data_IF_557535458926
#
_entry.id   IF_557535458926
#
_cell.length_a   1.000
_cell.length_b   1.000
_cell.length_c   1.000
_cell.angle_alpha   90.00
_cell.angle_beta   90.00
_cell.angle_gamma   90.00
#
_symmetry.space_group_name_H-M   'P 1'
#
loop_
_entity.id
_entity.type
_entity.pdbx_description
1 polymer ?
#
# COMPACT_ATOMS: atom_id res chain seq x y z
N UNK A 1 -20.29 9.13 -16.78
CA UNK A 1 -20.09 7.38 -17.29
C UNK A 1 -21.56 6.83 -17.17
N UNK A 2 -21.77 5.77 -17.94
CA UNK A 2 -23.30 4.88 -18.09
C UNK A 2 -23.07 4.35 -16.36
N UNK A 3 -22.08 3.91 -15.80
CA UNK A 3 -22.36 3.24 -14.86
C UNK A 3 -22.47 4.07 -13.50
N UNK A 4 -22.25 5.16 -13.72
CA UNK A 4 -22.79 6.20 -12.58
C UNK A 4 -23.77 6.78 -13.02
N UNK A 5 -24.86 6.60 -14.04
CA UNK A 5 -26.10 7.49 -14.36
C UNK A 5 -27.07 7.16 -13.85
N UNK A 6 -27.08 5.77 -13.22
CA UNK A 6 -28.34 5.25 -12.53
C UNK A 6 -27.99 5.40 -11.11
N UNK A 7 -27.23 5.36 -10.59
CA UNK A 7 -26.86 5.41 -9.24
C UNK A 7 -26.83 6.83 -9.10
N UNK A 8 -26.39 7.75 -9.34
CA UNK A 8 -26.00 9.09 -8.75
C UNK A 8 -26.60 10.30 -9.11
N UNK A 9 -27.80 11.24 -8.53
CA UNK A 9 -28.15 12.09 -8.74
C UNK A 9 -28.02 13.35 -9.56
N UNK A 10 -28.50 14.24 -10.55
CA UNK A 10 -27.51 15.01 -11.39
C UNK A 10 -26.89 16.02 -10.62
N UNK A 11 -27.58 16.53 -9.31
CA UNK A 11 -26.75 17.36 -8.63
C UNK A 11 -25.62 16.82 -7.94
N UNK A 12 -24.90 15.41 -8.17
CA UNK A 12 -24.02 14.92 -7.31
C UNK A 12 -22.83 14.64 -9.14
N UNK A 13 -23.67 14.37 -10.15
CA UNK A 13 -23.02 14.21 -11.20
C UNK A 13 -22.35 15.57 -11.69
N UNK A 14 -22.74 17.13 -11.62
CA UNK A 14 -22.51 18.03 -11.77
C UNK A 14 -20.71 18.66 -10.64
N UNK A 15 -21.08 17.59 -9.45
CA UNK A 15 -19.50 18.33 -8.91
C UNK A 15 -18.82 17.03 -9.70
N UNK A 16 -18.79 15.85 -10.76
CA UNK A 16 -17.81 14.77 -11.14
C UNK A 16 -17.28 15.32 -12.65
N UNK A 17 -16.45 16.38 -12.42
CA UNK A 17 -16.34 17.37 -13.82
C UNK A 17 -14.84 16.58 -14.08
N UNK A 18 -14.60 16.78 -15.88
CA UNK A 18 -13.47 15.89 -15.60
C UNK A 18 -12.34 17.05 -15.41
N UNK A 19 -12.69 18.94 -15.59
CA UNK A 19 -11.73 19.17 -15.41
C UNK A 19 -11.39 19.40 -13.80
N UNK A 20 -12.17 18.86 -12.92
CA UNK A 20 -11.48 18.26 -11.48
C UNK A 20 -10.57 17.71 -11.87
N UNK A 21 -9.58 16.55 -12.64
CA UNK A 21 -8.91 15.74 -12.05
C UNK A 21 -8.04 16.62 -13.50
N UNK A 22 -7.88 17.60 -14.39
CA UNK A 22 -7.00 17.52 -14.84
C UNK A 22 -5.65 18.26 -13.81
N UNK A 23 -5.67 19.15 -13.19
CA UNK A 23 -4.76 19.54 -12.20
C UNK A 23 -3.95 18.46 -11.98
N UNK A 24 -4.45 17.63 -11.02
CA UNK A 24 -3.68 16.47 -10.79
C UNK A 24 -2.84 15.63 -12.14
N UNK A 25 -3.35 15.58 -13.28
CA UNK A 25 -3.02 14.74 -13.81
C UNK A 25 -1.71 16.16 -14.76
N UNK A 26 -1.56 16.98 -15.20
CA UNK A 26 -0.73 18.07 -15.10
C UNK A 26 0.25 18.46 -13.94
N UNK A 27 -0.25 18.11 -12.71
CA UNK A 27 0.83 18.00 -11.18
C UNK A 27 1.90 16.90 -11.77
N UNK A 28 1.27 15.85 -12.00
CA UNK A 28 2.11 14.70 -11.87
C UNK A 28 2.89 14.32 -13.70
N UNK A 29 2.90 15.47 -14.29
CA UNK A 29 3.71 15.35 -15.57
C UNK A 29 4.78 16.75 -15.70
N UNK A 30 4.57 17.46 -14.55
CA UNK A 30 5.49 18.62 -14.46
C UNK A 30 7.00 18.32 -13.36
N UNK A 31 8.02 18.96 -13.69
CA UNK A 31 9.16 18.94 -13.10
C UNK A 31 9.20 18.52 -11.44
N UNK A 32 8.16 19.00 -10.89
CA UNK A 32 7.84 18.79 -9.50
C UNK A 32 7.14 17.78 -9.17
N UNK A 33 6.85 16.94 -9.89
CA UNK A 33 5.78 15.23 -9.48
C UNK A 33 6.83 14.72 -8.57
N UNK A 34 6.35 13.96 -7.28
CA UNK A 34 7.21 12.89 -7.12
C UNK A 34 6.87 11.35 -7.68
N UNK A 35 8.05 10.42 -7.77
CA UNK A 35 8.10 9.79 -7.86
C UNK A 35 7.28 8.46 -7.19
N UNK A 36 6.89 7.28 -7.86
CA UNK A 36 6.05 6.50 -7.34
C UNK A 36 4.58 6.32 -6.39
N UNK A 37 4.22 8.11 -7.34
CA UNK A 37 2.95 8.57 -6.31
C UNK A 37 1.61 7.53 -7.42
N UNK A 38 0.73 7.46 -6.50
CA UNK A 38 -0.96 7.35 -7.10
C UNK A 38 -1.30 8.50 -6.25
N UNK A 39 -2.30 8.55 -7.21
CA UNK A 39 -2.81 10.24 -7.12
C UNK A 39 -4.06 9.54 -7.36
N UNK A 40 -5.02 10.09 -6.25
CA UNK A 40 -6.66 9.49 -6.66
C UNK A 40 -7.47 10.86 -6.24
N UNK A 41 -7.71 11.32 -7.73
CA UNK A 41 -8.76 12.97 -7.66
C UNK A 41 -9.80 12.55 -8.43
N UNK A 42 -10.99 13.48 -8.38
CA UNK A 42 -12.46 13.33 -8.12
C UNK A 42 -13.15 14.31 -7.65
N UNK A 43 -14.49 15.24 -8.01
CA UNK A 43 -14.99 15.69 -7.85
C UNK A 43 -14.04 17.08 -6.87
N UNK A 44 -13.09 17.80 -7.15
CA UNK A 44 -12.37 18.68 -6.71
C UNK A 44 -11.31 17.90 -5.54
N UNK A 45 -11.64 16.37 -5.25
CA UNK A 45 -10.89 16.00 -4.28
C UNK A 45 -9.82 16.03 -4.96
N UNK A 46 -8.56 15.77 -4.20
CA UNK A 46 -6.87 14.75 -4.36
C UNK A 46 -6.31 13.91 -2.84
N UNK A 47 -5.99 12.96 -3.41
CA UNK A 47 -5.96 12.47 -2.00
C UNK A 47 -4.55 11.29 -2.82
N UNK A 48 -3.46 11.07 -2.06
CA UNK A 48 -2.17 10.52 -2.81
C UNK A 48 -2.78 8.87 -1.97
N UNK A 49 -2.32 7.70 -3.09
CA UNK A 49 -2.39 6.71 -2.44
C UNK A 49 -1.25 5.63 -2.27
N UNK A 50 -1.18 5.42 -1.24
CA UNK A 50 0.16 4.01 -1.01
C UNK A 50 0.02 2.92 -0.50
N UNK A 51 0.52 1.98 -1.27
CA UNK A 51 0.78 0.40 -1.04
C UNK A 51 1.48 0.24 0.02
N UNK A 52 0.93 -0.17 1.38
CA UNK A 52 1.94 -0.67 2.30
C UNK A 52 1.48 -1.90 2.97
N UNK A 53 2.65 -2.45 3.79
CA UNK A 53 2.80 -3.71 4.18
C UNK A 53 2.50 -3.59 5.84
N UNK A 54 2.18 -4.61 6.67
CA UNK A 54 2.30 -4.88 8.06
C UNK A 54 3.57 -5.55 8.02
N UNK A 55 3.85 -4.96 9.69
CA UNK A 55 5.48 -5.66 10.33
C UNK A 55 5.15 -7.44 10.21
N UNK A 56 3.88 -7.85 10.57
CA UNK A 56 3.61 -9.42 10.57
C UNK A 56 4.21 -10.05 11.49
N UNK A 57 4.29 -11.28 10.96
CA UNK A 57 5.02 -12.39 12.10
C UNK A 57 5.59 -13.15 11.05
N UNK A 58 6.82 -13.59 11.53
CA UNK A 58 8.17 -14.91 11.12
C UNK A 58 7.51 -16.43 11.74
N UNK A 59 7.06 -17.07 11.26
CA UNK A 59 6.56 -18.46 11.97
C UNK A 59 7.79 -19.38 11.35
N UNK A 60 7.81 -20.43 12.96
CA UNK A 60 8.34 -21.44 12.64
C UNK A 60 8.18 -22.39 11.68
N UNK A 61 8.61 -23.40 11.42
CA UNK A 61 8.70 -24.00 9.59
C UNK A 61 7.67 -25.00 10.08
N UNK A 62 7.45 -25.62 11.27
CA UNK A 62 6.08 -26.82 11.51
C UNK A 62 4.80 -25.57 11.88
N UNK A 63 5.07 -24.30 11.44
CA UNK A 63 3.67 -23.83 11.47
C UNK A 63 3.48 -22.91 10.21
N UNK A 64 4.04 -23.43 9.06
CA UNK A 64 4.05 -23.38 7.45
C UNK A 64 2.60 -24.16 7.05
N UNK A 65 1.34 -23.24 7.79
CA UNK A 65 -0.10 -24.04 7.79
C UNK A 65 -0.73 -23.17 7.05
N UNK A 66 -2.00 -23.51 6.35
CA UNK A 66 -3.13 -22.27 6.26
C UNK A 66 -3.57 -21.75 8.00
N UNK A 67 -4.02 -23.34 8.56
CA UNK A 67 -4.68 -23.08 10.11
C UNK A 67 -3.72 -22.37 10.66
N UNK A 68 -2.29 -22.27 10.75
CA UNK A 68 -1.42 -21.09 11.72
C UNK A 68 -1.68 -19.58 11.27
N UNK A 69 -1.15 -19.51 9.95
CA UNK A 69 -1.79 -18.14 9.34
C UNK A 69 -3.34 -17.80 9.83
N UNK A 70 -4.26 -18.67 9.57
CA UNK A 70 -5.50 -17.94 9.87
C UNK A 70 -5.24 -18.01 11.82
N UNK A 71 -4.91 -18.64 12.42
CA UNK A 71 -4.89 -18.65 14.00
C UNK A 71 -4.19 -17.42 14.33
N UNK A 72 -2.89 -16.89 13.21
CA UNK A 72 -2.31 -15.44 13.85
C UNK A 72 -2.80 -14.56 12.87
N UNK A 73 -3.74 -14.99 11.89
CA UNK A 73 -4.23 -13.39 10.93
C UNK A 73 -4.19 -12.35 11.38
N UNK A 74 -4.78 -11.90 12.78
CA UNK A 74 -5.26 -11.21 13.40
C UNK A 74 -3.85 -9.93 13.58
N UNK A 75 -2.65 -10.57 14.56
CA UNK A 75 -1.58 -10.01 14.41
C UNK A 75 -0.47 -9.82 12.87
N UNK A 76 -0.53 -10.86 12.32
CA UNK A 76 -0.58 -10.44 10.48
C UNK A 76 -1.09 -9.50 10.12
N UNK A 77 -1.93 -9.40 9.79
CA UNK A 77 -2.97 -8.41 9.43
C UNK A 77 -2.80 -7.15 10.26
N UNK A 78 -2.16 -6.83 11.17
CA UNK A 78 -2.61 -4.97 12.08
C UNK A 78 -1.87 -4.17 11.72
N UNK A 79 -2.83 -4.01 10.99
CA UNK A 79 -2.66 -2.45 10.08
C UNK A 79 -1.90 -0.80 10.90
N UNK A 80 -1.94 -1.11 12.36
CA UNK A 80 -1.29 -0.22 12.84
C UNK A 80 0.44 -0.40 12.63
N UNK A 81 0.91 -1.77 12.62
CA UNK A 81 2.37 -1.35 12.17
C UNK A 81 2.67 -1.21 10.48
N UNK A 82 1.61 -0.72 9.86
CA UNK A 82 1.80 -1.07 8.18
C UNK A 82 2.81 0.17 7.91
N UNK A 83 3.55 -0.26 7.33
CA UNK A 83 4.42 0.69 6.20
C UNK A 83 4.88 0.73 5.12
N UNK A 84 5.17 2.22 4.16
CA UNK A 84 5.35 1.54 3.21
C UNK A 84 7.10 1.45 2.96
N UNK A 85 6.94 0.41 2.18
CA UNK A 85 8.88 -0.09 2.59
C UNK A 85 9.59 0.05 1.11
N UNK A 86 8.73 1.24 0.59
CA UNK A 86 10.05 1.68 -1.05
C UNK A 86 9.75 0.34 -2.03
N UNK A 87 9.78 -0.48 -1.82
CA UNK A 87 10.47 -1.27 -3.08
C UNK A 87 10.05 -2.99 -2.58
N UNK A 88 10.09 -3.81 -3.54
CA UNK A 88 10.05 -5.14 -3.34
C UNK A 88 11.02 -5.47 -2.76
N UNK A 89 12.38 -5.01 -3.09
CA UNK A 89 13.91 -5.68 -2.32
C UNK A 89 13.78 -5.46 -0.50
N UNK A 90 13.11 -4.73 -0.38
CA UNK A 90 13.24 -4.28 1.10
C UNK A 90 12.32 -4.70 1.61
N UNK A 91 11.10 -5.35 0.90
CA UNK A 91 10.15 -6.35 1.52
C UNK A 91 11.26 -7.59 1.78
N UNK A 92 11.74 -8.23 0.81
CA UNK A 92 12.60 -9.58 1.07
C UNK A 92 13.56 -9.29 2.04
N UNK A 93 14.44 -8.11 1.69
CA UNK A 93 15.24 -7.85 3.66
C UNK A 93 14.98 -7.96 4.67
N UNK A 94 13.46 -7.73 4.81
CA UNK A 94 12.47 -7.65 6.22
C UNK A 94 12.27 -8.99 6.65
N UNK A 95 11.82 -9.82 5.53
CA UNK A 95 11.68 -11.11 5.76
C UNK A 95 12.47 -11.98 6.56
N UNK A 96 14.12 -11.66 5.56
CA UNK A 96 15.21 -12.06 5.81
C UNK A 96 15.63 -11.41 7.35
N UNK A 97 15.86 -10.68 7.34
CA UNK A 97 15.73 -10.17 8.79
C UNK A 97 14.91 -11.23 10.03
N UNK A 98 14.11 -10.90 9.40
CA UNK A 98 12.65 -11.84 10.69
C UNK A 98 13.05 -13.14 10.82
N UNK A 99 13.52 -13.67 9.72
CA UNK A 99 13.76 -14.87 10.09
C UNK A 99 15.20 -15.29 10.59
N UNK A 100 15.98 -14.59 10.36
CA UNK A 100 17.29 -14.78 10.81
C UNK A 100 17.17 -14.25 12.45
N UNK A 101 16.30 -13.54 12.92
CA UNK A 101 16.41 -13.07 14.22
C UNK A 101 15.72 -14.19 14.82
N UNK A 102 14.82 -14.79 14.75
CA UNK A 102 13.94 -16.02 15.25
C UNK A 102 15.32 -17.09 15.22
N UNK A 103 15.99 -17.07 14.36
CA UNK A 103 17.18 -18.59 14.10
C UNK A 103 18.68 -18.29 14.89
N UNK A 104 17.89 -16.44 15.79
CA UNK A 104 19.20 -16.41 16.47
C UNK A 104 20.57 -16.29 15.38
N UNK A 105 20.75 -15.94 13.98
CA UNK A 105 21.34 -15.69 13.09
C UNK A 105 21.84 -14.34 12.75
N UNK A 106 22.82 -13.87 13.14
CA UNK A 106 23.42 -12.71 12.63
C UNK A 106 23.63 -12.00 11.26
N UNK A 107 22.89 -11.53 10.84
CA UNK A 107 23.32 -11.06 8.99
C UNK A 107 24.37 -10.14 8.63
N UNK A 108 24.78 -10.20 8.20
CA UNK A 108 25.59 -8.85 7.20
C UNK A 108 25.18 -7.77 7.17
N UNK A 109 25.52 -6.60 7.50
CA UNK A 109 25.22 -5.94 7.02
C UNK A 109 24.54 -5.37 5.35
N UNK A 110 23.63 -5.39 5.34
CA UNK A 110 22.79 -5.36 3.51
C UNK A 110 22.04 -4.50 2.79
N UNK A 111 21.75 -3.27 4.25
CA UNK A 111 20.65 -2.50 3.95
C UNK A 111 20.95 -1.39 4.01
N UNK A 112 22.58 -0.90 4.61
CA UNK A 112 23.34 0.38 4.61
C UNK A 112 22.62 1.44 5.26
#
# INVERSE_FOLDING_TARGET
TRMTEGLIGPEILALMKLESITPAVLYLLSEDAPTRTIMGAGAGSFAVIKVVETEGLNLPQDQWTPDAIAANFAKIGDMSTARDLGGAFFQTFKYVEQAAKAAGIKLPNMGG
#
